data_IF_686256430708
#
_entry.id   IF_686256430708
#
_cell.length_a   1.000
_cell.length_b   1.000
_cell.length_c   1.000
_cell.angle_alpha   90.00
_cell.angle_beta   90.00
_cell.angle_gamma   90.00
#
_symmetry.space_group_name_H-M   'P 1'
#
loop_
_entity.id
_entity.type
_entity.pdbx_description
1 polymer ?
#
# COMPACT_ATOMS: atom_id res chain seq x y z
N UNK A 1 8.77 5.97 -26.48
CA UNK A 1 9.17 7.09 -25.14
C UNK A 1 8.28 6.44 -24.53
N UNK A 2 8.88 5.70 -23.46
CA UNK A 2 8.28 5.43 -22.53
C UNK A 2 8.51 6.29 -21.70
N UNK A 3 7.19 7.17 -20.84
CA UNK A 3 6.67 7.84 -20.11
C UNK A 3 6.52 7.68 -18.78
N UNK A 4 7.70 7.82 -17.59
CA UNK A 4 7.11 7.16 -16.02
C UNK A 4 5.97 8.08 -15.52
N UNK A 5 5.11 8.12 -14.80
CA UNK A 5 4.55 8.59 -13.98
C UNK A 5 4.61 8.41 -12.66
N UNK A 6 4.77 8.86 -11.62
CA UNK A 6 5.09 9.09 -10.03
C UNK A 6 3.58 9.05 -9.83
N UNK A 7 2.81 7.83 -8.87
CA UNK A 7 1.70 8.40 -7.55
C UNK A 7 2.15 8.91 -6.56
N UNK A 8 1.45 8.89 -5.75
CA UNK A 8 1.24 9.07 -4.15
C UNK A 8 -0.01 8.48 -3.35
N UNK A 9 -0.43 7.61 -3.21
CA UNK A 9 -1.63 7.42 -2.59
C UNK A 9 -1.77 7.74 -1.19
N UNK A 10 -2.76 7.90 -0.60
CA UNK A 10 -3.04 7.52 1.25
C UNK A 10 -4.50 7.13 1.16
N UNK A 11 -4.49 6.17 1.65
CA UNK A 11 -5.68 5.48 1.91
C UNK A 11 -5.95 5.72 3.56
N UNK A 12 -7.04 5.70 4.09
CA UNK A 12 -7.53 5.63 5.44
C UNK A 12 -8.29 4.53 5.49
N UNK A 13 -8.19 3.25 6.34
CA UNK A 13 -8.16 2.05 6.73
C UNK A 13 -8.25 2.16 8.08
N UNK A 14 -10.27 1.29 8.51
CA UNK A 14 -10.23 0.83 9.85
C UNK A 14 -10.47 -0.60 9.47
N UNK A 15 -9.53 -1.43 10.90
CA UNK A 15 -9.46 -2.64 11.14
C UNK A 15 -10.28 -3.04 12.16
N UNK A 16 -11.27 -3.74 11.60
CA UNK A 16 -12.36 -4.55 12.80
C UNK A 16 -11.99 -5.66 13.54
N UNK A 17 -11.02 -5.93 12.96
CA UNK A 17 -10.62 -7.61 13.83
C UNK A 17 -8.84 -7.74 13.63
N UNK A 18 -8.41 -8.24 14.72
CA UNK A 18 -6.78 -8.27 14.34
C UNK A 18 -6.60 -9.01 13.10
N UNK A 19 -5.56 -8.71 12.45
CA UNK A 19 -4.78 -9.17 11.25
C UNK A 19 -3.49 -8.81 11.30
N UNK A 20 -3.10 -10.01 10.28
CA UNK A 20 -1.68 -9.81 9.87
C UNK A 20 -1.17 -9.06 8.42
N UNK A 21 -2.18 -9.07 7.47
CA UNK A 21 -2.28 -8.66 6.47
C UNK A 21 -3.61 -7.33 5.88
N UNK A 22 -3.16 -6.43 4.86
CA UNK A 22 -4.19 -5.81 4.35
C UNK A 22 -3.51 -6.72 2.95
N UNK A 23 -5.01 -6.84 2.27
CA UNK A 23 -4.93 -6.73 0.45
C UNK A 23 -6.14 -5.74 -0.22
N UNK A 24 -5.13 -5.47 -1.16
CA UNK A 24 -6.31 -4.14 -2.02
C UNK A 24 -6.24 -4.80 -2.79
N UNK A 25 -6.99 -4.59 -3.98
CA UNK A 25 -7.27 -4.35 -5.46
C UNK A 25 -6.16 -3.84 -6.13
N UNK A 26 -5.40 -4.06 -6.87
CA UNK A 26 -3.96 -3.80 -7.40
C UNK A 26 -4.37 -4.06 -9.36
N UNK A 27 -3.55 -2.91 -10.27
CA UNK A 27 -3.31 -3.94 -11.79
C UNK A 27 -2.25 -4.87 -11.44
N UNK A 28 -2.05 -5.42 -12.07
CA UNK A 28 -0.48 -6.37 -12.65
C UNK A 28 0.84 -5.35 -12.40
N UNK A 29 1.20 -6.13 -11.19
CA UNK A 29 3.11 -5.20 -10.92
C UNK A 29 3.77 -6.02 -12.19
N UNK A 30 4.93 -5.48 -12.68
CA UNK A 30 5.46 -6.05 -14.15
C UNK A 30 6.24 -7.12 -13.27
N UNK A 31 5.73 -8.23 -14.19
CA UNK A 31 6.62 -9.53 -14.60
C UNK A 31 7.11 -9.29 -16.19
N UNK A 32 6.66 -8.75 -17.03
CA UNK A 32 7.06 -8.81 -18.63
C UNK A 32 5.82 -7.75 -18.81
N UNK A 33 6.33 -6.61 -19.19
CA UNK A 33 5.73 -5.49 -19.97
C UNK A 33 4.25 -4.95 -19.52
N UNK A 34 4.01 -4.70 -18.11
CA UNK A 34 3.02 -3.37 -17.52
C UNK A 34 3.34 -3.79 -16.02
N UNK A 35 3.81 -2.51 -15.11
CA UNK A 35 4.04 -1.29 -15.57
C UNK A 35 4.00 -0.37 -13.88
N UNK A 36 3.77 -0.88 -12.90
CA UNK A 36 3.45 -0.45 -11.36
C UNK A 36 4.93 -1.27 -10.71
N UNK A 37 5.89 0.05 -10.02
CA UNK A 37 6.78 -0.46 -9.24
C UNK A 37 6.48 0.33 -8.25
N UNK A 38 6.43 -0.52 -6.73
CA UNK A 38 6.24 -0.15 -5.47
C UNK A 38 7.09 0.64 -4.95
N UNK A 39 7.60 1.85 -4.37
CA UNK A 39 8.42 2.48 -3.79
C UNK A 39 8.86 2.37 -2.50
N UNK A 40 7.61 2.75 -1.69
CA UNK A 40 7.83 3.08 -1.02
C UNK A 40 5.76 2.90 -0.12
N UNK A 41 5.85 1.70 0.06
CA UNK A 41 4.78 1.53 1.31
C UNK A 41 5.26 1.71 3.12
N UNK A 42 4.22 2.29 3.73
CA UNK A 42 3.96 2.95 4.81
C UNK A 42 2.72 2.52 5.64
N UNK A 43 2.49 1.92 6.95
CA UNK A 43 1.24 2.10 7.09
C UNK A 43 1.40 2.99 8.65
N UNK A 44 0.22 3.41 9.24
CA UNK A 44 0.52 4.32 10.67
C UNK A 44 -0.55 4.50 11.34
N UNK A 45 -0.63 3.70 12.30
CA UNK A 45 -2.08 4.09 13.34
C UNK A 45 -2.30 5.45 13.86
N UNK A 46 -3.42 5.68 13.91
CA UNK A 46 -4.17 7.04 13.69
C UNK A 46 -4.91 6.78 15.49
N UNK A 47 -3.39 7.33 15.76
CA UNK A 47 -4.21 7.48 17.51
C UNK A 47 -4.64 8.45 17.62
N UNK A 48 -6.32 8.16 18.33
CA UNK A 48 -7.31 9.40 18.37
C UNK A 48 -6.45 10.04 20.12
N UNK A 49 -5.48 10.36 20.35
CA UNK A 49 -5.58 11.02 21.63
C UNK A 49 -5.00 12.04 21.70
N UNK A 50 -5.38 13.42 21.82
CA UNK A 50 -5.55 14.93 21.34
C UNK A 50 -4.47 14.89 22.57
N UNK A 51 -3.75 14.08 23.68
CA UNK A 51 -2.25 14.10 24.07
C UNK A 51 -1.64 12.95 23.65
N UNK A 52 -0.68 12.83 22.50
CA UNK A 52 0.32 12.37 22.18
C UNK A 52 1.57 13.16 21.19
N UNK A 53 2.73 13.52 21.86
CA UNK A 53 3.84 13.19 21.32
C UNK A 53 4.49 12.36 21.14
N UNK A 54 3.71 11.10 21.23
CA UNK A 54 4.49 9.93 20.93
C UNK A 54 4.59 9.18 19.62
N UNK A 55 5.53 8.84 19.36
CA UNK A 55 6.06 8.29 17.77
C UNK A 55 4.60 7.08 17.51
N UNK A 56 3.69 7.75 16.50
CA UNK A 56 2.91 7.29 15.66
C UNK A 56 3.29 5.95 14.96
N UNK A 57 2.67 4.31 15.87
CA UNK A 57 3.30 3.32 15.35
C UNK A 57 3.29 3.02 13.82
N UNK A 58 4.19 3.29 13.40
CA UNK A 58 4.67 2.68 11.77
C UNK A 58 4.96 1.09 11.94
N UNK A 59 4.53 1.11 10.83
CA UNK A 59 3.94 -0.63 10.17
C UNK A 59 4.79 -0.48 9.04
N UNK A 60 5.87 -1.68 8.57
CA UNK A 60 6.46 -1.33 7.19
C UNK A 60 6.13 -3.54 6.75
N UNK A 61 5.28 -3.24 5.78
CA UNK A 61 5.07 -4.74 5.27
C UNK A 61 6.22 -5.67 5.11
N UNK A 62 6.27 -6.84 5.87
CA UNK A 62 7.56 -7.18 5.56
C UNK A 62 7.95 -8.05 3.93
N UNK A 63 6.46 -8.24 3.82
CA UNK A 63 6.61 -8.95 2.72
C UNK A 63 5.31 -8.27 1.30
N UNK A 64 5.63 -8.29 0.37
CA UNK A 64 4.37 -7.75 -0.84
C UNK A 64 4.51 -8.59 -1.71
N UNK A 65 3.07 -9.08 -1.62
CA UNK A 65 2.60 -10.44 -2.59
C UNK A 65 1.75 -9.93 -3.29
N UNK A 66 1.70 -10.72 -4.95
CA UNK A 66 0.72 -10.27 -5.47
C UNK A 66 -0.07 -12.35 -6.47
N UNK A 67 -1.26 -11.54 -6.25
CA UNK A 67 -2.24 -12.57 -7.21
C UNK A 67 -2.59 -11.99 -8.36
N UNK A 68 -2.08 -12.56 -9.45
CA UNK A 68 -2.63 -12.17 -10.51
C UNK A 68 -3.73 -12.37 -11.23
N UNK A 69 -3.88 -14.00 -10.79
CA UNK A 69 -5.71 -14.00 -10.97
C UNK A 69 -6.56 -13.41 -10.17
N UNK A 70 -6.42 -12.59 -9.01
CA UNK A 70 -7.18 -11.96 -8.54
C UNK A 70 -7.22 -10.85 -8.69
N UNK A 71 -5.88 -9.89 -8.78
CA UNK A 71 -5.43 -8.57 -8.95
C UNK A 71 -5.20 -8.22 -7.58
N UNK A 72 -4.96 -8.87 -6.77
CA UNK A 72 -4.80 -8.56 -5.38
C UNK A 72 -3.09 -8.43 -5.12
N UNK A 73 -3.13 -7.35 -4.32
CA UNK A 73 -1.80 -6.37 -3.80
C UNK A 73 -1.72 -7.11 -2.19
N UNK A 74 -0.86 -7.80 -2.06
CA UNK A 74 -0.86 -8.34 -0.29
C UNK A 74 0.10 -8.20 0.29
N UNK A 75 -0.25 -7.48 1.35
CA UNK A 75 0.58 -6.53 2.81
C UNK A 75 0.66 -7.38 3.40
N UNK A 76 1.90 -8.15 3.75
CA UNK A 76 2.21 -8.96 5.22
C UNK A 76 3.36 -8.53 5.95
N UNK A 77 2.35 -8.30 7.49
CA UNK A 77 3.22 -7.58 8.74
C UNK A 77 3.67 -8.73 9.82
N UNK A 78 5.14 -8.45 10.07
CA UNK A 78 5.32 -9.36 10.92
C UNK A 78 4.79 -9.44 12.19
N UNK A 79 3.77 -8.67 12.41
CA UNK A 79 2.89 -7.80 14.12
C UNK A 79 1.46 -8.20 13.59
N UNK A 80 0.72 -8.32 14.54
CA UNK A 80 -0.32 -8.26 14.38
C UNK A 80 -1.17 -7.27 14.68
N UNK A 81 -1.69 -6.48 13.90
CA UNK A 81 -2.19 -5.50 13.64
C UNK A 81 -3.60 -5.61 14.54
N UNK A 82 -3.47 -4.34 15.61
CA UNK A 82 -4.89 -4.17 16.13
C UNK A 82 -6.04 -4.15 15.84
N UNK A 83 -7.13 -3.69 15.99
CA UNK A 83 -8.35 -3.06 15.71
C UNK A 83 -8.15 -1.69 16.09
N UNK A 84 -8.46 -0.54 14.68
CA UNK A 84 -8.48 0.80 14.42
C UNK A 84 -8.14 1.29 13.65
N UNK A 85 -8.46 2.25 13.76
CA UNK A 85 -7.94 3.27 12.45
C UNK A 85 -6.24 3.52 12.28
N UNK A 86 -6.15 3.59 11.09
CA UNK A 86 -4.71 3.93 10.40
C UNK A 86 -5.02 4.43 8.84
N UNK A 87 -3.88 4.91 8.49
CA UNK A 87 -3.60 5.34 7.25
C UNK A 87 -2.37 4.82 6.65
N UNK A 88 -2.56 4.41 5.48
CA UNK A 88 -1.98 4.15 4.82
C UNK A 88 -0.66 4.02 3.26
N UNK A 89 0.24 4.92 3.33
CA UNK A 89 0.72 5.88 2.33
C UNK A 89 1.56 4.69 1.51
N UNK A 90 1.26 4.63 0.05
CA UNK A 90 1.49 3.88 -1.06
C UNK A 90 2.43 5.26 -1.95
N UNK A 91 3.22 4.81 -2.70
CA UNK A 91 4.10 5.44 -3.67
C UNK A 91 4.78 4.83 -4.71
N UNK A 92 4.05 4.70 -5.91
CA UNK A 92 4.62 3.80 -7.03
C UNK A 92 5.22 4.99 -8.37
N UNK A 93 5.57 3.82 -9.29
CA UNK A 93 5.74 4.24 -10.32
C UNK A 93 4.79 3.59 -11.41
N UNK A 94 4.77 3.93 -12.32
CA UNK A 94 3.58 3.60 -13.53
C UNK A 94 4.00 4.22 -15.03
N UNK A 95 4.16 3.42 -16.03
CA UNK A 95 4.31 3.37 -17.62
C UNK A 95 3.20 4.19 -17.82
N UNK A 96 3.12 5.40 -18.74
CA UNK A 96 2.27 5.78 -19.51
C UNK A 96 2.61 5.56 -21.24
N UNK A 97 1.26 4.39 -21.16
CA UNK A 97 1.80 4.35 -22.87
C UNK A 97 0.45 5.82 -23.68
N UNK A 98 1.12 6.60 -24.34
CA UNK A 98 0.79 7.90 -24.98
C UNK A 98 -0.36 7.18 -26.01
N UNK A 99 -1.30 7.00 -25.68
CA UNK A 99 -2.72 6.68 -26.43
C UNK A 99 -2.79 8.00 -27.40
N UNK A 100 -2.18 8.03 -28.66
CA UNK A 100 -2.55 8.96 -29.86
C UNK A 100 -4.24 8.97 -29.96
N UNK A 101 -4.84 10.00 -29.49
CA UNK A 101 -6.43 10.03 -29.92
C UNK A 101 -6.19 10.75 -31.40
#
# INVERSE_FOLDING_TARGET
>A
MLYFLRGECKIDIEIFEPTSNIRLHSPEPERTEELIKYDAIKLIMKNNSADELTKADEYTPRTIGYSGEENILNLCFNQQLSPGNYSLSISYETNIINIKA
#
